data_IF_398545955903
#
_entry.id   IF_398545955903
#
_cell.length_a   1.000
_cell.length_b   1.000
_cell.length_c   1.000
_cell.angle_alpha   90.00
_cell.angle_beta   90.00
_cell.angle_gamma   90.00
#
_symmetry.space_group_name_H-M   'P 1'
#
loop_
_entity.id
_entity.type
_entity.pdbx_description
1 polymer ?
#
# COMPACT_ATOMS: atom_id res chain seq x y z
N UNK A 1 -19.75 16.56 -29.08
CA UNK A 1 -20.38 14.59 -29.14
C UNK A 1 -20.23 13.97 -27.57
N UNK A 2 -19.96 12.84 -27.69
CA UNK A 2 -19.87 12.07 -26.85
C UNK A 2 -18.59 11.78 -25.93
N UNK A 3 -17.39 11.99 -27.24
CA UNK A 3 -16.11 11.87 -26.85
C UNK A 3 -15.74 13.37 -26.19
N UNK A 4 -16.25 14.37 -26.72
CA UNK A 4 -16.07 15.56 -25.97
C UNK A 4 -17.07 16.08 -24.05
N UNK A 5 -18.17 15.28 -24.17
CA UNK A 5 -18.73 15.29 -22.62
C UNK A 5 -17.55 14.45 -22.23
N UNK A 6 -17.13 13.41 -22.45
CA UNK A 6 -16.41 12.43 -21.28
C UNK A 6 -14.63 13.17 -21.14
N UNK A 7 -14.22 13.59 -22.36
CA UNK A 7 -13.41 14.22 -21.85
C UNK A 7 -13.68 15.78 -20.99
N UNK A 8 -14.25 16.27 -20.86
CA UNK A 8 -15.25 17.45 -20.37
C UNK A 8 -14.77 16.97 -18.50
N UNK A 9 -15.67 15.90 -18.65
CA UNK A 9 -15.98 15.03 -17.48
C UNK A 9 -14.88 14.93 -16.67
N UNK A 10 -13.97 14.05 -17.22
CA UNK A 10 -12.70 13.23 -16.65
C UNK A 10 -12.18 14.69 -16.11
N UNK A 11 -11.84 15.73 -17.18
CA UNK A 11 -10.91 16.80 -16.74
C UNK A 11 -11.73 17.65 -15.42
N UNK A 12 -12.91 17.58 -15.37
CA UNK A 12 -13.58 18.68 -14.25
C UNK A 12 -13.31 17.40 -12.72
N UNK A 13 -13.45 16.09 -13.12
CA UNK A 13 -13.18 15.29 -12.21
C UNK A 13 -11.46 15.27 -11.84
N UNK A 14 -10.44 15.95 -12.56
CA UNK A 14 -9.14 15.61 -11.84
C UNK A 14 -9.04 16.95 -11.44
N UNK A 15 -9.92 18.03 -12.04
CA UNK A 15 -8.96 19.39 -11.44
C UNK A 15 -10.09 19.47 -10.31
N UNK A 16 -11.13 18.64 -10.01
CA UNK A 16 -11.21 18.94 -8.10
C UNK A 16 -10.99 17.91 -7.47
N UNK A 17 -10.19 16.67 -7.99
CA UNK A 17 -9.66 16.23 -6.97
C UNK A 17 -8.08 16.94 -6.39
N UNK A 18 -7.48 17.97 -7.02
CA UNK A 18 -6.40 18.70 -6.30
C UNK A 18 -6.68 19.88 -6.22
N UNK A 19 -8.42 19.94 -6.15
CA UNK A 19 -8.47 21.68 -5.65
C UNK A 19 -9.23 21.64 -4.29
N UNK A 20 -9.25 22.25 -3.34
CA UNK A 20 -9.64 22.52 -1.69
C UNK A 20 -10.98 23.03 -2.08
N UNK A 21 -11.62 22.56 -1.38
CA UNK A 21 -13.17 23.26 -1.42
C UNK A 21 -13.96 22.70 -2.57
N UNK A 22 -13.62 21.78 -3.17
CA UNK A 22 -14.55 21.44 -4.58
C UNK A 22 -15.81 20.76 -4.25
N UNK A 23 -16.61 20.45 -5.21
CA UNK A 23 -17.74 19.67 -4.89
C UNK A 23 -18.28 18.47 -5.28
N UNK A 24 -16.56 17.76 -5.84
CA UNK A 24 -16.66 16.30 -6.12
C UNK A 24 -16.33 15.03 -5.04
N UNK A 25 -15.63 16.04 -4.21
CA UNK A 25 -14.79 14.67 -3.12
C UNK A 25 -14.92 15.58 -1.85
N UNK A 26 -14.73 15.37 -0.84
CA UNK A 26 -15.13 15.77 0.57
C UNK A 26 -13.50 15.83 0.94
N UNK A 27 -12.82 15.82 0.40
CA UNK A 27 -10.95 16.45 0.48
C UNK A 27 -10.43 16.62 -1.11
N UNK A 28 -9.31 16.57 -1.08
CA UNK A 28 -8.10 16.41 -2.33
C UNK A 28 -7.16 16.38 -2.06
N UNK A 29 -6.26 16.14 -3.02
CA UNK A 29 -4.67 15.69 -3.41
C UNK A 29 -3.85 17.16 -3.46
N UNK A 30 -3.11 16.65 -2.92
CA UNK A 30 -1.80 18.05 -2.99
C UNK A 30 -1.34 17.92 -4.57
N UNK A 31 -1.07 19.18 -4.64
CA UNK A 31 -0.89 19.37 -6.65
C UNK A 31 0.79 19.03 -6.29
N UNK A 32 1.67 18.10 -7.21
CA UNK A 32 3.25 18.03 -7.57
C UNK A 32 3.50 18.93 -8.25
N UNK A 33 4.07 19.95 -7.83
CA UNK A 33 5.22 21.05 -8.91
C UNK A 33 6.43 20.18 -8.91
N UNK A 34 6.84 19.75 -10.27
CA UNK A 34 8.26 19.53 -10.31
C UNK A 34 8.56 19.53 -11.96
N UNK A 35 9.73 19.87 -11.88
CA UNK A 35 10.42 18.94 -13.30
C UNK A 35 10.48 18.22 -13.68
N UNK A 36 10.79 16.73 -13.16
CA UNK A 36 10.25 15.48 -13.10
C UNK A 36 9.15 14.95 -13.78
N UNK A 37 8.77 15.20 -14.96
CA UNK A 37 8.04 14.57 -15.90
C UNK A 37 7.55 13.11 -15.58
N UNK A 38 8.41 11.87 -15.31
CA UNK A 38 8.05 10.37 -15.02
C UNK A 38 7.71 10.77 -13.51
N UNK A 39 8.04 11.53 -12.69
CA UNK A 39 7.27 11.44 -11.26
C UNK A 39 6.07 11.76 -11.62
N UNK A 40 5.73 13.18 -12.05
CA UNK A 40 4.48 13.76 -12.22
C UNK A 40 3.81 12.57 -12.49
N UNK A 41 4.02 12.08 -13.89
CA UNK A 41 3.34 10.87 -14.57
C UNK A 41 2.68 10.04 -13.54
N UNK A 42 3.59 9.23 -12.96
CA UNK A 42 3.16 8.38 -11.81
C UNK A 42 2.69 8.43 -10.77
N UNK A 43 2.66 9.76 -10.37
CA UNK A 43 1.25 10.45 -9.26
C UNK A 43 0.11 10.52 -9.54
N UNK A 44 -0.02 11.44 -10.64
CA UNK A 44 -1.25 11.09 -11.45
C UNK A 44 -2.24 9.97 -11.84
N UNK A 45 -1.50 8.88 -12.32
CA UNK A 45 -1.74 7.74 -12.05
C UNK A 45 -1.79 7.19 -11.19
N UNK A 46 -1.66 7.59 -10.51
CA UNK A 46 -1.84 6.71 -9.18
C UNK A 46 -3.44 7.32 -8.76
N UNK A 47 -3.34 9.03 -8.57
CA UNK A 47 -4.55 9.32 -8.80
C UNK A 47 -6.11 9.11 -9.83
N UNK A 48 -5.77 8.58 -10.50
CA UNK A 48 -6.32 8.99 -11.45
C UNK A 48 -6.88 7.21 -11.54
N UNK A 49 -5.49 6.05 -11.09
CA UNK A 49 -6.52 4.86 -10.81
C UNK A 49 -7.49 4.82 -9.62
N UNK A 50 -7.85 5.58 -8.74
CA UNK A 50 -8.09 5.70 -7.05
C UNK A 50 -9.66 6.56 -7.93
N UNK A 51 -9.22 7.23 -8.75
CA UNK A 51 -10.75 8.38 -8.93
C UNK A 51 -12.27 7.25 -10.12
N UNK A 52 -10.98 6.94 -10.90
CA UNK A 52 -11.92 5.90 -11.98
C UNK A 52 -12.33 4.83 -11.35
N UNK A 53 -12.75 3.71 -10.02
CA UNK A 53 -13.11 3.41 -9.41
C UNK A 53 -13.97 3.99 -8.26
N UNK A 54 -14.20 5.19 -8.39
CA UNK A 54 -15.40 6.06 -7.51
C UNK A 54 -16.61 5.54 -8.12
N UNK A 55 -17.79 4.83 -7.34
CA UNK A 55 -19.21 4.57 -7.42
C UNK A 55 -20.26 5.47 -6.72
N UNK A 56 -20.81 6.29 -7.19
CA UNK A 56 -21.77 6.97 -6.59
C UNK A 56 -23.52 6.76 -7.36
N UNK A 57 -23.76 6.06 -6.86
CA UNK A 57 -25.51 5.70 -6.80
C UNK A 57 -26.31 5.30 -6.31
N UNK A 58 -27.55 5.37 -6.32
CA UNK A 58 -28.94 5.67 -5.24
C UNK A 58 -28.98 4.30 -4.30
N UNK A 59 -28.64 3.14 -5.17
CA UNK A 59 -28.43 1.72 -4.56
C UNK A 59 -27.04 1.65 -3.87
N UNK A 60 -26.00 2.34 -3.50
CA UNK A 60 -24.90 2.09 -2.76
C UNK A 60 -25.39 2.66 -1.30
N UNK A 61 -25.21 0.91 -0.71
CA UNK A 61 -25.43 1.30 1.10
C UNK A 61 -24.69 2.43 1.77
N UNK A 62 -23.35 2.15 0.99
CA UNK A 62 -22.51 3.60 2.14
C UNK A 62 -22.21 5.08 1.53
N UNK A 63 -23.10 4.99 0.12
CA UNK A 63 -24.00 6.09 -0.68
C UNK A 63 -22.91 6.78 -1.69
N UNK A 64 -21.43 6.83 -1.59
CA UNK A 64 -20.07 6.52 -2.07
C UNK A 64 -19.23 5.42 -1.78
N UNK A 65 -18.63 4.34 -2.45
CA UNK A 65 -17.58 3.81 -1.98
C UNK A 65 -16.22 3.91 -3.51
N UNK A 66 -15.35 3.01 -3.54
CA UNK A 66 -14.08 3.03 -4.33
C UNK A 66 -14.08 1.44 -4.62
N UNK A 67 -14.24 0.80 -5.38
CA UNK A 67 -14.19 -0.26 -5.78
C UNK A 67 -12.63 -0.31 -6.12
N UNK A 68 -11.68 -1.51 -5.27
CA UNK A 68 -10.91 -1.77 -5.57
C UNK A 68 -10.22 -2.71 -6.84
N UNK A 69 -11.28 -4.17 -6.93
CA UNK A 69 -10.86 -4.42 -8.17
C UNK A 69 -12.49 -4.94 -9.05
N UNK A 70 -12.57 -4.64 -10.36
CA UNK A 70 -13.46 -5.14 -11.19
C UNK A 70 -13.30 -5.84 -12.12
N UNK A 71 -13.49 -7.03 -11.92
CA UNK A 71 -13.84 -8.17 -13.18
C UNK A 71 -14.41 -8.28 -14.14
N UNK A 72 -14.51 -8.68 -15.62
CA UNK A 72 -15.72 -8.41 -15.91
C UNK A 72 -16.47 -9.25 -16.36
N UNK A 73 -16.90 -9.98 -15.16
CA UNK A 73 -17.67 -11.19 -15.41
C UNK A 73 -18.17 -11.48 -13.64
N UNK A 74 -18.17 -10.80 -12.80
CA UNK A 74 -18.60 -10.73 -11.36
C UNK A 74 -18.86 -9.48 -10.80
N UNK A 75 -19.85 -9.54 -9.51
CA UNK A 75 -19.79 -7.97 -9.16
C UNK A 75 -18.19 -7.30 -8.89
N UNK A 76 -18.36 -6.16 -8.66
CA UNK A 76 -17.55 -5.53 -8.33
C UNK A 76 -17.24 -5.70 -6.60
N UNK A 77 -16.37 -5.27 -5.95
CA UNK A 77 -15.72 -5.86 -4.76
C UNK A 77 -14.85 -4.93 -4.33
N UNK A 78 -15.04 -4.04 -2.75
CA UNK A 78 -13.68 -3.50 -2.80
C UNK A 78 -12.83 -4.64 -1.38
N UNK A 79 -12.23 -4.91 -2.04
CA UNK A 79 -10.95 -5.87 -0.91
C UNK A 79 -10.12 -4.81 -0.18
N UNK A 80 -9.92 -5.44 1.30
CA UNK A 80 -9.46 -4.98 2.39
C UNK A 80 -7.97 -4.45 2.27
N UNK A 81 -7.26 -4.75 1.35
CA UNK A 81 -6.32 -4.99 0.86
C UNK A 81 -5.64 -4.30 0.39
N UNK A 82 -6.84 -4.09 -0.48
CA UNK A 82 -6.25 -3.69 -2.24
C UNK A 82 -6.15 -2.26 -1.78
N UNK A 83 -7.50 -1.91 -1.17
CA UNK A 83 -7.99 -0.53 -0.88
C UNK A 83 -6.70 -0.08 0.43
N UNK A 84 -6.14 -1.00 1.00
CA UNK A 84 -4.72 -0.49 1.96
C UNK A 84 -4.25 -0.02 1.00
N UNK A 85 -3.46 -0.52 0.24
CA UNK A 85 -2.43 -0.28 -0.99
C UNK A 85 -2.82 1.23 -1.56
N UNK A 86 -4.11 2.01 -1.50
CA UNK A 86 -4.24 3.24 -1.75
C UNK A 86 -4.38 4.11 -0.78
N UNK A 87 -4.35 3.39 0.69
CA UNK A 87 -4.98 4.31 1.72
C UNK A 87 -4.63 5.55 1.72
N UNK A 88 -3.19 6.47 1.61
CA UNK A 88 -3.03 7.85 1.86
C UNK A 88 -4.00 8.57 0.78
N UNK A 89 -4.42 8.06 -0.26
CA UNK A 89 -4.95 8.58 -1.73
C UNK A 89 -6.48 8.66 -0.54
N UNK A 90 -6.40 7.63 -0.52
CA UNK A 90 -8.66 7.55 0.05
C UNK A 90 -8.39 8.52 1.15
N UNK A 91 -7.35 9.03 2.12
CA UNK A 91 -7.50 9.58 3.29
C UNK A 91 -7.89 11.09 2.98
N UNK A 92 -6.82 11.59 1.70
CA UNK A 92 -6.82 12.94 1.03
C UNK A 92 -7.81 13.37 0.11
N UNK A 93 -8.25 12.45 -0.56
CA UNK A 93 -9.29 12.53 -1.67
C UNK A 93 -10.42 13.18 -1.11
N UNK A 94 -10.96 11.58 -0.72
CA UNK A 94 -11.96 11.62 -0.05
C UNK A 94 -12.26 10.93 1.43
N UNK A 95 -11.94 11.42 2.28
CA UNK A 95 -11.97 11.04 4.05
C UNK A 95 -13.28 11.02 4.13
N UNK A 96 -14.80 11.42 3.95
CA UNK A 96 -15.89 11.04 4.44
C UNK A 96 -16.18 9.65 3.68
N UNK A 97 -15.82 9.33 2.70
CA UNK A 97 -16.68 7.96 1.49
C UNK A 97 -15.16 6.86 2.63
N UNK A 98 -14.35 7.25 3.11
CA UNK A 98 -13.00 6.57 3.60
C UNK A 98 -13.74 5.95 5.41
N UNK A 99 -13.95 7.29 5.96
CA UNK A 99 -14.86 6.84 7.31
C UNK A 99 -15.44 5.83 7.17
N UNK A 100 -16.86 6.08 5.77
CA UNK A 100 -17.88 5.25 6.00
C UNK A 100 -17.18 4.11 5.71
N UNK A 101 -16.55 3.50 5.15
CA UNK A 101 -15.73 2.44 4.30
C UNK A 101 -15.26 1.69 5.82
N UNK A 102 -14.35 2.37 6.37
CA UNK A 102 -13.55 1.87 7.47
C UNK A 102 -14.82 1.55 8.31
N UNK A 103 -15.97 2.91 9.12
CA UNK A 103 -16.78 2.43 9.88
C UNK A 103 -17.43 0.68 9.62
N UNK A 104 -18.15 0.56 8.00
CA UNK A 104 -18.72 -0.57 7.79
C UNK A 104 -17.85 -1.87 8.01
N UNK A 105 -16.03 -1.99 7.77
CA UNK A 105 -15.68 -3.46 8.01
C UNK A 105 -15.62 -3.39 9.33
N UNK A 106 -14.89 -2.21 10.19
CA UNK A 106 -14.74 -2.33 11.78
C UNK A 106 -15.95 -3.10 12.50
N UNK A 107 -17.32 -2.72 11.90
CA UNK A 107 -18.32 -3.40 12.33
C UNK A 107 -18.56 -4.80 12.06
N UNK A 108 -17.86 -5.35 11.09
CA UNK A 108 -18.19 -6.53 10.58
C UNK A 108 -16.83 -7.34 11.04
N UNK A 109 -16.68 -8.70 11.32
CA UNK A 109 -16.00 -9.70 11.12
C UNK A 109 -14.62 -9.74 10.29
N UNK A 110 -13.69 -8.76 10.39
CA UNK A 110 -12.41 -8.95 9.22
C UNK A 110 -12.00 -10.54 9.19
N UNK A 111 -12.18 -11.24 10.01
CA UNK A 111 -11.28 -12.72 10.05
C UNK A 111 -12.04 -13.85 9.06
N UNK A 112 -13.35 -13.30 9.14
CA UNK A 112 -14.23 -14.02 8.13
C UNK A 112 -14.48 -13.66 5.93
N UNK A 113 -13.83 -12.66 6.20
CA UNK A 113 -13.80 -12.21 4.82
C UNK A 113 -13.23 -11.37 4.34
N UNK A 114 -12.48 -10.93 3.09
CA UNK A 114 -11.25 -10.36 2.38
C UNK A 114 -11.95 -8.96 1.58
N UNK A 115 -13.46 -9.01 1.65
CA UNK A 115 -13.42 -7.77 1.35
C UNK A 115 -15.43 -7.79 1.07
N UNK A 116 -16.12 -6.55 0.66
CA UNK A 116 -17.11 -6.06 0.72
C UNK A 116 -18.01 -5.75 -1.04
N UNK A 117 -18.63 -6.76 -1.14
CA UNK A 117 -19.61 -6.02 -2.37
C UNK A 117 -20.26 -4.71 -2.23
N UNK A 118 -19.27 -3.86 -3.36
CA UNK A 118 -20.14 -2.49 -3.51
C UNK A 118 -21.83 -2.01 -3.78
N UNK A 119 -22.39 -3.13 -4.15
CA UNK A 119 -23.65 -3.30 -4.41
C UNK A 119 -24.61 -3.13 -2.89
N UNK A 120 -24.25 -3.93 -2.28
CA UNK A 120 -24.82 -4.57 -0.86
C UNK A 120 -24.16 -4.36 -0.15
N UNK A 121 -22.82 -4.03 0.02
CA UNK A 121 -22.43 -4.22 2.04
C UNK A 121 -21.81 -5.36 2.54
N UNK A 122 -22.41 -5.88 1.56
CA UNK A 122 -22.28 -7.83 2.54
C UNK A 122 -20.80 -8.35 1.75
N UNK A 123 -20.31 -9.38 2.69
CA UNK A 123 -19.23 -9.71 2.89
C UNK A 123 -18.80 -10.90 1.48
N UNK A 124 -17.61 -10.63 1.34
CA UNK A 124 -16.96 -11.47 -0.21
C UNK A 124 -15.74 -12.15 0.52
N UNK A 125 -16.31 -13.38 0.03
CA UNK A 125 -14.60 -14.56 -0.03
C UNK A 125 -14.59 -15.04 1.67
N UNK A 126 -13.54 -15.16 2.00
CA UNK A 126 -13.07 -15.75 3.22
C UNK A 126 -12.26 -14.80 3.58
N UNK A 127 -11.47 -15.41 5.11
CA UNK A 127 -10.67 -14.13 5.70
C UNK A 127 -9.29 -14.38 4.95
N UNK A 128 -8.56 -13.41 4.68
CA UNK A 128 -7.17 -13.04 4.62
C UNK A 128 -5.92 -12.79 5.24
N UNK A 129 -4.84 -13.29 5.08
CA UNK A 129 -3.90 -13.17 5.93
C UNK A 129 -3.35 -11.42 6.35
N UNK A 130 -3.69 -10.81 5.47
CA UNK A 130 -3.39 -9.55 5.42
C UNK A 130 -3.97 -8.17 6.26
N UNK A 131 -5.15 -8.91 6.08
CA UNK A 131 -6.12 -8.23 6.64
C UNK A 131 -6.02 -7.54 7.76
N UNK A 132 -5.44 -7.75 9.13
CA UNK A 132 -5.06 -7.10 10.45
C UNK A 132 -4.18 -5.78 9.77
N UNK A 133 -3.21 -6.57 9.21
CA UNK A 133 -2.42 -5.03 8.72
C UNK A 133 -2.94 -4.04 8.02
N UNK A 134 -3.18 -4.49 6.87
CA UNK A 134 -4.73 -3.56 6.14
C UNK A 134 -5.47 -2.84 6.78
N UNK A 135 -5.75 -3.12 7.85
CA UNK A 135 -6.95 -2.69 8.56
C UNK A 135 -6.54 -1.37 9.59
N UNK A 136 -5.33 -1.46 9.96
CA UNK A 136 -4.71 -0.92 11.35
C UNK A 136 -4.19 0.40 10.24
N UNK A 137 -3.57 -0.20 8.93
CA UNK A 137 -2.62 0.74 8.18
C UNK A 137 -3.72 1.61 7.76
N UNK A 138 -5.36 1.63 6.84
CA UNK A 138 -6.34 1.95 6.99
C UNK A 138 -6.43 3.27 8.32
N UNK A 139 -6.72 2.61 8.96
CA UNK A 139 -7.15 3.30 10.60
C UNK A 139 -6.30 4.52 10.57
N UNK A 140 -4.45 3.78 10.67
CA UNK A 140 -3.97 4.98 11.25
C UNK A 140 -3.13 6.00 9.80
N UNK A 141 -3.55 5.71 8.77
CA UNK A 141 -3.51 6.94 7.43
C UNK A 141 -4.57 7.74 7.57
N UNK A 142 -5.78 6.75 7.76
CA UNK A 142 -6.83 8.18 8.51
C UNK A 142 -6.50 9.39 8.83
N UNK A 143 -6.26 8.43 10.28
CA UNK A 143 -6.02 9.19 11.25
C UNK A 143 -4.96 10.27 11.19
N UNK A 144 -4.15 10.08 11.14
CA UNK A 144 -2.83 11.21 10.74
C UNK A 144 -2.84 11.63 10.03
N UNK A 145 -3.60 11.55 8.59
CA UNK A 145 -3.80 13.10 7.93
C UNK A 145 -4.98 14.03 7.61
N UNK A 146 -6.24 13.26 8.85
CA UNK A 146 -7.42 14.03 8.66
C UNK A 146 -7.43 14.54 10.06
N UNK A 147 -6.65 13.73 11.19
CA UNK A 147 -6.60 14.55 12.42
C UNK A 147 -8.30 13.69 13.00
N UNK A 148 -8.87 13.34 12.83
CA UNK A 148 -10.14 12.76 12.97
C UNK A 148 -9.97 11.84 14.15
N UNK A 149 -9.15 12.32 15.68
CA UNK A 149 -8.62 11.50 16.36
C UNK A 149 -10.54 10.79 17.23
N UNK A 150 -11.75 11.45 16.62
CA UNK A 150 -12.69 11.22 17.29
C UNK A 150 -13.12 9.62 17.08
N UNK A 151 -12.88 9.36 15.88
CA UNK A 151 -12.91 8.01 15.25
C UNK A 151 -12.29 6.67 16.03
N UNK A 152 -11.91 7.14 16.74
CA UNK A 152 -11.00 6.25 18.62
C UNK A 152 -12.17 6.03 19.45
N UNK A 153 -12.87 6.72 19.65
CA UNK A 153 -14.02 6.37 20.44
C UNK A 153 -15.73 5.97 20.05
N UNK A 154 -15.62 6.16 18.48
CA UNK A 154 -16.37 5.06 17.81
C UNK A 154 -16.84 3.77 18.07
N UNK A 155 -17.97 3.39 18.26
CA UNK A 155 -18.20 1.78 18.90
C UNK A 155 -19.13 1.08 17.51
N UNK A 156 -18.33 1.26 15.68
CA UNK A 156 -19.04 0.53 15.23
C UNK A 156 -19.12 -1.12 15.66
N UNK A 157 -20.13 -1.30 15.75
CA UNK A 157 -20.06 -3.18 15.67
C UNK A 157 -20.15 -3.23 17.64
N UNK A 158 -19.95 -2.17 17.92
CA UNK A 158 -20.11 -2.36 19.73
C UNK A 158 -19.17 -2.21 20.70
N UNK A 159 -17.66 -2.07 20.05
CA UNK A 159 -16.55 -2.35 21.08
C UNK A 159 -16.11 -0.62 20.04
N UNK A 160 -14.96 0.02 20.89
CA UNK A 160 -14.97 1.07 20.37
C UNK A 160 -13.11 0.80 19.29
N UNK A 161 -13.21 1.65 18.44
CA UNK A 161 -12.31 1.69 17.30
C UNK A 161 -10.50 1.24 17.91
N UNK A 162 -10.57 2.09 19.00
CA UNK A 162 -9.07 1.74 19.85
C UNK A 162 -8.86 0.18 20.11
N UNK A 163 -9.85 -0.48 20.89
CA UNK A 163 -10.16 -1.29 21.16
C UNK A 163 -9.88 -2.55 19.88
N UNK A 164 -10.63 -2.37 18.86
CA UNK A 164 -10.66 -3.01 17.71
C UNK A 164 -9.06 -2.99 17.22
N UNK A 165 -8.27 -1.90 17.46
CA UNK A 165 -7.09 -2.13 17.09
C UNK A 165 -6.24 -2.68 17.63
N UNK A 166 -6.26 -3.01 19.21
CA UNK A 166 -5.43 -3.61 20.08
C UNK A 166 -5.81 -5.13 19.93
N UNK A 167 -7.02 -5.70 19.16
CA UNK A 167 -7.18 -7.19 19.50
C UNK A 167 -6.71 -7.36 18.26
N UNK A 168 -6.55 -6.87 16.79
CA UNK A 168 -5.94 -6.93 15.71
C UNK A 168 -4.64 -7.01 15.56
N UNK A 169 -4.20 -6.21 16.08
CA UNK A 169 -2.31 -5.93 16.71
C UNK A 169 -2.26 -7.05 17.48
N UNK A 170 -3.20 -7.58 18.29
CA UNK A 170 -2.62 -9.14 18.77
C UNK A 170 -3.39 -10.31 17.97
N UNK A 171 -3.96 -10.31 17.10
CA UNK A 171 -4.95 -11.37 16.81
C UNK A 171 -3.70 -12.50 15.89
N UNK A 172 -2.18 -12.08 15.71
CA UNK A 172 -1.36 -13.32 15.12
C UNK A 172 -1.37 -13.89 16.84
N UNK A 173 -1.48 -13.72 17.52
CA UNK A 173 -1.09 -14.45 18.90
C UNK A 173 -1.76 -16.25 18.68
N UNK A 174 -3.25 -16.22 18.33
CA UNK A 174 -3.97 -17.17 17.73
C UNK A 174 -3.37 -17.96 16.75
N UNK A 175 -2.37 -17.65 15.87
CA UNK A 175 -1.50 -18.12 15.02
C UNK A 175 -0.13 -18.68 15.23
N UNK A 176 0.33 -18.59 16.28
CA UNK A 176 1.64 -19.21 17.17
C UNK A 176 1.21 -20.64 17.37
N UNK A 177 2.33 -20.76 17.03
CA UNK A 177 2.61 -22.93 16.98
C UNK A 177 3.55 -23.09 18.32
N UNK A 178 4.61 -23.45 18.29
CA UNK A 178 5.71 -24.02 19.06
C UNK A 178 7.00 -22.55 19.01
N UNK A 179 6.63 -22.13 17.64
CA UNK A 179 7.40 -21.00 17.13
C UNK A 179 6.98 -19.70 18.20
N UNK A 180 7.83 -18.17 18.14
CA UNK A 180 7.27 -17.25 19.13
C UNK A 180 6.34 -16.54 17.60
N UNK A 181 6.85 -17.00 16.24
CA UNK A 181 6.22 -16.22 15.13
C UNK A 181 4.60 -17.31 14.70
N UNK A 182 4.09 -15.90 13.96
CA UNK A 182 2.61 -16.32 13.71
C UNK A 182 2.91 -16.97 12.12
N UNK A 183 1.98 -18.59 12.37
CA UNK A 183 1.76 -19.68 11.07
C UNK A 183 0.79 -19.22 10.52
N UNK A 184 0.56 -18.39 9.32
CA UNK A 184 -0.29 -18.06 8.29
C UNK A 184 -1.04 -19.28 7.54
N UNK A 185 -0.40 -20.36 7.67
CA UNK A 185 -0.84 -21.73 6.79
C UNK A 185 -0.45 -21.83 5.29
N UNK A 186 -1.46 -22.26 4.82
CA UNK A 186 -1.01 -22.88 3.45
C UNK A 186 -1.19 -21.98 2.37
N UNK A 187 -1.16 -21.74 1.07
CA UNK A 187 -0.88 -20.87 -0.01
C UNK A 187 -2.23 -19.85 -0.35
N UNK A 188 -2.91 -21.06 0.19
CA UNK A 188 -4.82 -20.26 -0.17
C UNK A 188 -5.37 -19.03 0.99
N UNK A 189 -4.32 -18.63 1.98
CA UNK A 189 -4.35 -17.78 2.65
C UNK A 189 -3.52 -16.79 2.93
N UNK A 190 -2.23 -16.91 2.14
CA UNK A 190 -1.19 -15.77 1.83
C UNK A 190 -1.25 -15.13 -0.02
N UNK A 191 0.10 -15.17 -1.01
CA UNK A 191 -0.50 -14.98 -2.43
C UNK A 191 -0.78 -16.53 -2.92
N UNK A 192 -1.45 -16.20 -3.48
CA UNK A 192 -2.18 -17.85 -3.81
C UNK A 192 -1.79 -18.12 -5.21
N UNK A 193 -0.39 -18.47 -5.77
CA UNK A 193 0.49 -18.50 -6.69
C UNK A 193 1.77 -19.07 -6.37
N UNK A 194 2.22 -18.77 -5.50
CA UNK A 194 3.55 -18.80 -4.61
C UNK A 194 3.59 -19.47 -3.75
N UNK A 195 4.33 -21.33 -3.76
CA UNK A 195 4.01 -22.46 -3.06
C UNK A 195 5.35 -22.10 -1.78
N UNK A 196 6.05 -21.12 -2.33
CA UNK A 196 7.58 -20.70 -1.18
C UNK A 196 6.76 -20.02 -0.16
N UNK A 197 5.63 -19.23 -0.40
CA UNK A 197 5.13 -18.15 0.97
C UNK A 197 4.23 -18.69 1.56
N UNK A 198 4.17 -19.81 2.64
CA UNK A 198 3.73 -20.24 3.13
C UNK A 198 4.26 -20.60 4.54
N UNK A 199 3.07 -20.81 5.62
CA UNK A 199 3.51 -20.92 6.92
C UNK A 199 4.12 -19.26 7.85
N UNK A 200 5.23 -19.62 8.28
CA UNK A 200 5.85 -19.07 9.28
C UNK A 200 6.54 -17.82 8.07
N UNK A 201 5.87 -16.68 7.23
CA UNK A 201 6.34 -15.62 6.52
C UNK A 201 7.19 -14.14 7.15
N UNK A 202 8.12 -13.80 6.62
CA UNK A 202 9.06 -12.78 7.15
C UNK A 202 7.97 -11.57 6.96
N UNK A 203 7.37 -11.45 5.63
CA UNK A 203 6.56 -10.12 5.68
C UNK A 203 5.27 -9.74 6.78
N UNK A 204 4.56 -10.79 6.89
CA UNK A 204 3.50 -10.89 7.76
C UNK A 204 3.65 -10.89 9.23
N UNK A 205 5.03 -11.18 9.34
CA UNK A 205 5.54 -11.07 11.01
C UNK A 205 6.12 -9.54 10.67
N UNK A 206 6.91 -9.17 10.01
CA UNK A 206 7.53 -7.97 10.48
C UNK A 206 6.28 -7.26 10.35
N UNK A 207 4.56 -7.32 9.17
CA UNK A 207 3.48 -6.51 9.40
C UNK A 207 3.29 -6.32 11.02
N UNK A 208 3.19 -7.65 11.93
CA UNK A 208 2.95 -7.80 13.28
C UNK A 208 3.86 -6.76 14.09
N UNK A 209 5.23 -6.72 14.13
CA UNK A 209 5.55 -5.38 14.82
C UNK A 209 5.50 -4.37 14.08
N UNK A 210 5.18 -4.39 13.28
CA UNK A 210 5.08 -2.67 12.12
C UNK A 210 3.47 -2.18 13.43
N UNK A 211 2.48 -3.41 13.03
CA UNK A 211 1.35 -3.38 14.17
C UNK A 211 1.00 -3.11 15.29
N UNK A 212 1.89 -3.85 16.30
CA UNK A 212 2.40 -3.69 17.13
C UNK A 212 2.92 -2.11 17.94
N UNK A 213 3.70 -1.88 17.06
CA UNK A 213 4.13 -0.04 17.35
C UNK A 213 3.42 0.90 16.73
N UNK A 214 2.72 0.54 15.58
CA UNK A 214 1.43 1.86 15.48
C UNK A 214 0.40 1.67 16.66
N UNK A 215 -0.13 0.87 16.97
CA UNK A 215 -1.16 0.73 18.07
C UNK A 215 -0.81 0.87 19.57
N UNK A 216 0.26 0.99 19.35
CA UNK A 216 1.12 1.53 20.77
C UNK A 216 1.65 3.27 20.64
N UNK A 217 1.80 3.47 19.18
CA UNK A 217 1.90 4.90 18.97
C UNK A 217 0.55 5.52 19.51
N UNK A 218 -0.74 5.02 19.00
CA UNK A 218 -2.29 5.33 18.80
C UNK A 218 -2.57 5.34 20.69
N UNK A 219 -2.36 4.12 21.29
CA UNK A 219 -2.40 4.10 22.89
C UNK A 219 -1.32 5.37 23.85
N UNK A 220 -0.63 5.49 23.18
CA UNK A 220 -0.02 7.14 24.23
C UNK A 220 -0.61 8.13 24.12
N UNK A 221 -1.34 7.98 22.50
CA UNK A 221 -1.60 9.47 22.23
C UNK A 221 -3.53 9.49 23.03
N UNK A 222 -3.53 8.40 23.55
CA UNK A 222 -4.96 8.09 24.47
C UNK A 222 -4.58 8.09 26.08
N UNK A 223 -3.41 8.24 26.17
CA UNK A 223 -2.80 8.41 27.57
C UNK A 223 -2.85 6.74 28.25
N UNK A 224 -2.90 5.90 27.63
CA UNK A 224 -3.22 4.18 27.95
C UNK A 224 -1.58 3.73 27.43
N UNK A 225 -0.15 4.41 28.62
CA UNK A 225 0.97 4.26 28.70
C UNK A 225 1.29 2.96 28.82
N UNK A 226 0.57 2.29 29.78
CA UNK A 226 0.85 1.14 30.01
C UNK A 226 0.21 -0.24 29.03
N UNK A 227 -0.09 0.30 28.53
CA UNK A 227 -0.62 -0.90 27.30
C UNK A 227 0.33 -0.13 26.26
N UNK A 228 0.43 0.37 25.57
CA UNK A 228 1.55 1.17 24.86
C UNK A 228 3.02 0.24 24.67
N UNK A 229 3.48 0.57 26.30
CA UNK A 229 4.30 -0.42 26.96
C UNK A 229 4.56 -1.79 26.66
N UNK A 230 3.51 -2.12 26.62
CA UNK A 230 3.10 -3.43 26.79
C UNK A 230 3.56 -3.94 25.50
N UNK A 231 2.47 -3.32 23.89
CA UNK A 231 2.59 -4.17 22.87
C UNK A 231 4.20 -3.44 22.18
N UNK A 232 4.72 -2.52 22.75
CA UNK A 232 6.06 -2.23 22.18
C UNK A 232 7.13 -3.07 22.55
N UNK A 233 7.04 -3.50 23.87
CA UNK A 233 7.68 -4.88 24.37
C UNK A 233 8.04 -6.12 23.84
N UNK A 234 6.28 -6.62 23.60
CA UNK A 234 6.33 -7.45 22.39
C UNK A 234 6.51 -7.47 20.91
N UNK A 235 6.38 -6.33 20.53
CA UNK A 235 6.90 -5.73 19.24
C UNK A 235 8.54 -6.22 18.84
N UNK A 236 9.20 -6.02 20.02
CA UNK A 236 10.23 -5.90 19.73
C UNK A 236 10.92 -7.05 20.35
N UNK A 237 10.25 -8.33 21.37
CA UNK A 237 10.28 -9.83 21.18
C UNK A 237 9.98 -10.25 19.80
N UNK A 238 8.96 -9.82 19.10
CA UNK A 238 8.84 -10.48 17.87
C UNK A 238 9.55 -10.32 16.76
N UNK A 239 10.47 -8.83 16.62
CA UNK A 239 11.32 -8.66 15.82
C UNK A 239 12.37 -9.77 15.75
N UNK A 240 13.21 -9.83 16.82
CA UNK A 240 14.24 -10.98 17.09
C UNK A 240 13.66 -11.98 16.21
N UNK A 241 12.59 -12.54 16.32
CA UNK A 241 12.29 -14.09 15.47
C UNK A 241 11.88 -13.77 14.00
N UNK A 242 11.80 -12.25 13.46
CA UNK A 242 11.71 -12.26 11.99
C UNK A 242 13.04 -11.64 11.29
N UNK A 243 13.92 -11.37 12.46
CA UNK A 243 15.29 -11.20 11.68
C UNK A 243 15.71 -12.87 11.47
N UNK A 244 15.42 -13.54 12.53
CA UNK A 244 16.36 -15.15 12.57
C UNK A 244 15.59 -15.33 11.21
N UNK A 245 14.68 -15.29 10.52
CA UNK A 245 14.14 -15.72 9.11
C UNK A 245 15.03 -15.29 8.14
N UNK A 246 16.20 -13.92 8.07
CA UNK A 246 16.69 -13.60 6.90
C UNK A 246 18.05 -14.49 6.70
N UNK A 247 17.90 -14.89 5.30
CA UNK A 247 19.57 -16.15 4.51
C UNK A 247 20.14 -15.32 4.73
N UNK A 248 21.29 -15.03 5.54
CA UNK A 248 23.05 -14.02 5.28
C UNK A 248 23.43 -14.37 4.05
N UNK A 249 23.52 -13.26 3.42
CA UNK A 249 24.46 -13.04 2.38
C UNK A 249 23.53 -13.05 0.51
N UNK A 250 22.06 -13.27 1.07
CA UNK A 250 21.29 -13.40 -0.28
C UNK A 250 20.23 -12.42 -0.38
N UNK A 251 20.06 -11.15 0.31
CA UNK A 251 19.06 -10.41 0.37
C UNK A 251 17.69 -10.69 0.41
N UNK A 252 17.07 -12.28 0.69
CA UNK A 252 15.82 -11.95 1.13
C UNK A 252 15.85 -13.22 2.31
N UNK A 253 14.59 -13.68 2.76
CA UNK A 253 14.11 -14.12 3.99
C UNK A 253 13.78 -15.33 3.72
N UNK A 254 13.43 -16.39 4.42
CA UNK A 254 13.22 -17.79 4.35
C UNK A 254 11.29 -18.07 5.20
N UNK A 255 10.65 -18.53 4.56
CA UNK A 255 9.33 -19.00 5.73
C UNK A 255 9.92 -20.11 6.05
N UNK A 256 9.54 -20.09 7.10
CA UNK A 256 9.52 -21.17 8.26
C UNK A 256 8.68 -22.38 8.16
N UNK A 257 8.82 -23.65 7.91
CA UNK A 257 7.45 -24.59 7.69
C UNK A 257 7.60 -25.23 9.25
N UNK A 258 6.25 -25.89 9.24
CA UNK A 258 6.05 -26.50 10.36
C UNK A 258 6.90 -27.96 11.21
N UNK A 259 7.60 -28.33 10.18
CA UNK A 259 9.11 -29.26 10.15
C UNK A 259 10.38 -28.31 10.72
N UNK A 260 10.04 -26.88 10.46
CA UNK A 260 11.36 -26.43 11.06
C UNK A 260 12.10 -25.79 9.75
N UNK A 261 11.74 -26.33 8.34
CA UNK A 261 12.77 -26.20 6.92
C UNK A 261 12.23 -24.85 6.81
N UNK A 262 13.46 -24.24 6.12
CA UNK A 262 13.73 -23.20 5.83
C UNK A 262 13.86 -23.04 4.25
N UNK A 263 12.20 -22.59 3.37
CA UNK A 263 11.68 -22.20 2.79
C UNK A 263 12.88 -20.59 1.99
N UNK A 264 13.12 -20.68 0.74
CA UNK A 264 13.52 -18.75 0.73
C UNK A 264 12.82 -18.51 -0.22
N UNK A 265 12.29 -17.25 0.37
CA UNK A 265 10.91 -16.74 -0.33
C UNK A 265 12.02 -15.71 -1.04
N UNK A 266 11.52 -15.39 -2.62
CA UNK A 266 12.28 -14.07 -3.75
C UNK A 266 11.01 -13.82 -4.26
N UNK A 267 10.33 -13.17 -3.46
CA UNK A 267 8.68 -12.92 -3.76
C UNK A 267 9.13 -11.35 -3.54
N UNK A 268 8.50 -9.98 -4.32
CA UNK A 268 8.60 -8.45 -4.21
C UNK A 268 7.63 -8.68 -2.72
N UNK A 269 6.85 -9.28 -2.40
CA UNK A 269 5.73 -8.59 -1.33
C UNK A 269 6.96 -8.62 0.31
N UNK A 270 7.57 -9.64 0.22
CA UNK A 270 8.63 -9.96 1.09
C UNK A 270 9.76 -8.91 1.36
N UNK A 271 9.86 -8.35 0.26
CA UNK A 271 10.75 -7.31 -0.06
C UNK A 271 10.03 -6.25 0.78
N UNK A 272 9.04 -5.72 0.12
CA UNK A 272 8.41 -4.59 0.14
C UNK A 272 8.08 -4.50 1.44
N UNK A 273 7.52 -5.08 2.30
CA UNK A 273 6.90 -5.24 3.34
C UNK A 273 8.40 -5.19 4.83
N UNK A 274 8.56 -6.00 4.31
CA UNK A 274 10.26 -5.76 5.66
C UNK A 274 10.26 -4.68 5.22
N UNK A 275 10.83 -4.36 3.80
CA UNK A 275 11.34 -2.60 4.08
C UNK A 275 10.78 -1.59 4.50
N UNK A 276 9.56 -1.35 3.91
CA UNK A 276 8.24 -0.71 4.73
C UNK A 276 8.15 -0.76 5.69
N UNK A 277 8.33 -1.18 6.78
CA UNK A 277 7.73 -2.04 8.27
C UNK A 277 8.77 -2.03 9.48
N UNK A 278 10.10 -3.02 8.67
CA UNK A 278 11.06 -2.88 10.25
C UNK A 278 12.56 -2.17 9.19
N UNK A 279 12.74 -1.56 8.08
CA UNK A 279 13.74 -1.26 7.61
C UNK A 279 14.86 -1.01 8.59
N UNK A 280 14.30 0.02 9.27
CA UNK A 280 15.64 0.63 10.53
C UNK A 280 15.92 -0.04 11.69
N UNK A 281 15.00 -1.40 11.48
CA UNK A 281 15.57 -2.62 12.71
C UNK A 281 16.67 -3.43 12.04
N UNK A 282 17.34 -3.33 10.59
CA UNK A 282 18.23 -4.14 9.97
C UNK A 282 19.11 -3.36 10.28
N UNK A 283 20.01 -4.28 10.33
CA UNK A 283 21.39 -4.24 10.02
C UNK A 283 21.78 -3.46 8.44
N UNK A 284 22.73 -2.73 8.36
CA UNK A 284 23.21 -1.81 7.17
C UNK A 284 23.88 -3.09 6.32
N UNK A 285 24.16 -4.07 6.13
CA UNK A 285 24.67 -5.21 5.65
C UNK A 285 23.72 -6.10 5.25
N UNK A 286 22.27 -6.19 5.82
CA UNK A 286 21.38 -6.85 5.36
C UNK A 286 20.55 -6.02 4.35
N UNK A 287 20.35 -4.63 4.50
CA UNK A 287 20.05 -3.44 3.83
C UNK A 287 20.74 -3.43 2.23
N UNK A 288 21.87 -3.70 2.31
CA UNK A 288 22.31 -3.47 1.13
C UNK A 288 22.14 -4.94 0.43
N UNK A 289 22.59 -6.01 0.80
CA UNK A 289 22.14 -6.88 0.47
C UNK A 289 20.86 -7.62 -0.03
N UNK A 290 19.66 -6.64 0.61
CA UNK A 290 18.54 -6.59 0.00
C UNK A 290 18.31 -5.79 -0.61
N UNK A 291 18.77 -5.04 -1.01
CA UNK A 291 18.96 -3.97 -2.67
C UNK A 291 19.42 -4.51 -3.25
N UNK A 292 19.94 -5.48 -3.44
CA UNK A 292 20.95 -6.03 -4.66
C UNK A 292 20.45 -7.36 -4.75
N UNK A 293 19.32 -7.72 -4.12
CA UNK A 293 18.40 -8.86 -4.36
C UNK A 293 17.63 -8.20 -5.58
N UNK A 294 16.93 -6.95 -4.68
CA UNK A 294 15.76 -6.69 -5.71
C UNK A 294 16.24 -6.32 -7.24
N UNK A 295 17.56 -5.30 -7.18
CA UNK A 295 17.92 -4.83 -8.34
C UNK A 295 18.45 -5.96 -9.53
N UNK A 296 19.11 -7.16 -8.86
CA UNK A 296 19.46 -8.49 -9.70
C UNK A 296 18.25 -9.17 -9.72
N UNK A 297 17.29 -9.70 -8.85
CA UNK A 297 16.03 -10.84 -9.69
C UNK A 297 15.17 -10.29 -9.83
N UNK A 298 14.40 -8.79 -9.11
CA UNK A 298 13.16 -8.67 -9.11
C UNK A 298 12.74 -7.27 -10.28
N UNK A 299 13.94 -6.09 -10.30
CA UNK A 299 13.82 -4.73 -10.77
C UNK A 299 14.04 -5.41 -12.33
N UNK A 300 13.45 -4.68 -13.35
CA UNK A 300 13.48 -4.74 -14.62
C UNK A 300 13.68 -3.35 -15.30
N UNK A 301 13.82 -2.96 -16.08
CA UNK A 301 14.12 -1.65 -16.69
C UNK A 301 12.90 -0.60 -17.01
N UNK A 302 11.70 -1.33 -16.74
CA UNK A 302 10.49 -0.54 -16.88
C UNK A 302 9.07 -0.81 -16.29
N UNK A 303 9.03 -2.25 -15.34
CA UNK A 303 8.47 -3.01 -14.83
C UNK A 303 9.22 -3.71 -13.35
N UNK A 304 8.74 -4.42 -12.96
CA UNK A 304 8.74 -5.33 -11.99
C UNK A 304 8.47 -6.87 -11.95
N UNK A 305 9.60 -7.85 -11.88
CA UNK A 305 8.81 -9.10 -11.58
C UNK A 305 8.21 -9.07 -10.30
N UNK A 306 7.16 -9.69 -10.15
CA UNK A 306 6.74 -10.41 -8.69
C UNK A 306 7.50 -11.53 -7.44
N UNK A 307 7.57 -11.96 -8.35
CA UNK A 307 8.98 -13.15 -8.15
C UNK A 307 10.16 -13.46 -9.56
N UNK A 308 11.00 -13.96 -8.39
CA UNK A 308 12.44 -13.80 -9.05
C UNK A 308 12.30 -15.10 -9.92
N UNK A 309 12.82 -15.27 -10.91
CA UNK A 309 12.81 -16.34 -12.03
C UNK A 309 13.52 -17.40 -11.42
N UNK A 310 14.68 -16.99 -10.78
CA UNK A 310 15.13 -18.26 -9.55
C UNK A 310 14.27 -19.03 -8.62
N UNK A 311 13.14 -18.57 -8.27
CA UNK A 311 12.13 -19.10 -7.35
C UNK A 311 11.91 -20.37 -7.82
N UNK A 312 11.90 -21.62 -6.90
CA UNK A 312 11.49 -22.51 -7.20
C UNK A 312 9.69 -22.92 -8.16
N UNK A 313 8.96 -21.50 -8.07
CA UNK A 313 7.50 -21.61 -8.70
C UNK A 313 7.74 -20.65 -10.20
N UNK A 314 8.89 -20.31 -10.18
CA UNK A 314 8.95 -19.49 -11.69
C UNK A 314 8.40 -19.87 -12.91
N UNK A 315 8.08 -21.51 -12.55
CA UNK A 315 7.72 -22.31 -13.83
C UNK A 315 6.70 -22.91 -13.58
N UNK A 316 5.43 -22.91 -12.17
CA UNK A 316 4.78 -22.87 -12.46
C UNK A 316 3.66 -22.45 -12.89
N UNK A 317 3.03 -21.32 -13.01
CA UNK A 317 2.10 -20.20 -13.34
C UNK A 317 2.60 -19.24 -14.49
N UNK A 318 2.48 -18.84 -15.62
CA UNK A 318 2.38 -17.58 -15.99
C UNK A 318 1.29 -16.27 -15.78
N UNK A 319 1.69 -16.16 -14.02
CA UNK A 319 0.22 -15.06 -13.45
C UNK A 319 1.40 -13.79 -13.88
N UNK A 320 1.21 -12.96 -14.04
CA UNK A 320 2.21 -11.46 -14.37
C UNK A 320 1.74 -10.63 -13.53
N UNK A 321 1.10 -10.82 -12.34
CA UNK A 321 0.41 -10.19 -11.13
C UNK A 321 1.59 -10.73 -9.86
N UNK A 322 1.80 -12.13 -9.96
CA UNK A 322 2.63 -12.73 -8.72
C UNK A 322 3.84 -13.09 -9.04
N UNK A 323 3.70 -13.67 -10.20
CA UNK A 323 5.56 -14.43 -10.99
C UNK A 323 6.19 -13.73 -11.52
N UNK A 324 7.32 -14.47 -12.11
CA UNK A 324 8.34 -13.94 -12.84
C UNK A 324 8.27 -12.92 -14.10
N UNK A 325 7.37 -13.13 -14.39
CA UNK A 325 6.80 -12.66 -15.79
C UNK A 325 5.93 -10.77 -15.71
N UNK A 326 5.64 -10.55 -14.11
CA UNK A 326 5.42 -9.28 -14.44
C UNK A 326 4.71 -8.62 -12.73
N UNK A 327 4.13 -7.89 -12.39
CA UNK A 327 3.32 -7.51 -11.29
C UNK A 327 2.18 -6.35 -11.18
N UNK A 328 1.85 -6.65 -10.07
CA UNK A 328 0.32 -6.04 -9.99
C UNK A 328 1.02 -4.40 -9.29
N UNK A 329 -0.28 -3.88 -10.32
CA UNK A 329 0.24 -1.86 -10.28
C UNK A 329 0.83 -1.06 -8.94
N UNK A 330 0.52 -1.63 -7.53
CA UNK A 330 1.01 -1.26 -6.44
C UNK A 330 2.56 -1.83 -6.39
N UNK A 331 2.53 -2.74 -6.64
CA UNK A 331 4.26 -3.20 -6.14
C UNK A 331 5.49 -2.67 -6.63
N UNK A 332 5.62 -2.24 -8.04
CA UNK A 332 6.65 -1.34 -8.11
C UNK A 332 6.96 0.34 -7.19
N UNK A 333 5.63 0.87 -6.75
CA UNK A 333 5.58 1.66 -5.93
C UNK A 333 5.58 1.29 -4.37
N UNK A 334 5.50 0.27 -4.22
CA UNK A 334 5.68 -0.59 -2.75
C UNK A 334 7.23 -0.80 -2.76
N UNK A 335 8.07 -1.42 -3.52
CA UNK A 335 8.81 -1.43 -4.25
C UNK A 335 10.11 -0.18 -3.83
N UNK A 336 9.34 0.40 -4.28
CA UNK A 336 10.22 1.95 -4.28
C UNK A 336 10.59 2.78 -2.73
N UNK A 337 9.21 2.66 -2.60
CA UNK A 337 9.13 2.86 -1.13
C UNK A 337 10.43 2.24 -0.09
N UNK A 338 10.68 0.53 -0.35
CA UNK A 338 11.34 0.09 0.56
C UNK A 338 12.56 0.25 0.27
N UNK A 339 12.69 0.62 -1.04
CA UNK A 339 14.47 1.21 -1.56
C UNK A 339 14.89 2.05 -0.80
N UNK A 340 13.90 3.68 -0.63
CA UNK A 340 14.00 4.41 0.01
C UNK A 340 14.57 4.38 1.45
N UNK A 341 13.48 3.99 2.24
CA UNK A 341 13.30 3.38 3.70
C UNK A 341 14.80 2.13 4.00
N UNK A 342 15.43 1.36 2.93
CA UNK A 342 16.44 0.89 2.82
C UNK A 342 18.13 1.94 2.92
N UNK A 343 17.92 2.81 2.16
CA UNK A 343 18.58 3.79 2.45
C UNK A 343 19.81 3.75 1.13
N UNK A 344 18.53 3.66 0.27
CA UNK A 344 18.90 3.43 -1.36
C UNK A 344 17.82 4.17 -2.22
N UNK A 345 17.31 5.34 -1.94
CA UNK A 345 16.93 6.26 -3.03
C UNK A 345 17.35 6.52 -4.49
N UNK A 346 18.83 6.55 -4.47
CA UNK A 346 19.38 6.86 -5.69
C UNK A 346 18.67 5.65 -7.02
N UNK A 347 18.50 4.14 -6.11
CA UNK A 347 17.85 3.06 -7.22
C UNK A 347 16.16 3.55 -7.24
N UNK A 348 15.80 4.42 -6.81
CA UNK A 348 14.22 4.75 -6.97
C UNK A 348 14.08 5.49 -7.78
N UNK A 349 14.95 6.20 -7.70
CA UNK A 349 14.72 7.53 -8.60
C UNK A 349 15.68 7.32 -9.92
N UNK A 350 16.40 6.39 -10.19
CA UNK A 350 16.67 5.82 -11.25
C UNK A 350 15.74 5.13 -12.12
N UNK A 351 14.54 4.72 -11.23
CA UNK A 351 13.67 3.37 -11.41
C UNK A 351 12.62 4.09 -11.95
N UNK A 352 11.86 5.38 -11.94
CA UNK A 352 11.00 5.98 -12.03
C UNK A 352 10.77 6.76 -13.42
N UNK A 353 12.14 7.02 -14.11
CA UNK A 353 12.04 7.37 -15.67
C UNK A 353 11.55 6.08 -16.36
N UNK A 354 12.05 4.61 -16.26
CA UNK A 354 11.44 3.39 -16.50
C UNK A 354 9.69 3.06 -16.27
N UNK A 355 10.03 3.34 -15.11
CA UNK A 355 8.38 2.96 -14.09
C UNK A 355 7.20 3.89 -15.21
N UNK A 356 7.53 5.24 -15.08
CA UNK A 356 6.76 6.29 -16.00
C UNK A 356 6.10 5.68 -17.59
N UNK A 357 7.05 5.03 -18.01
CA UNK A 357 6.57 4.55 -19.22
C UNK A 357 5.44 3.05 -19.46
N UNK A 358 5.79 2.59 -18.23
CA UNK A 358 4.35 1.86 -18.44
C UNK A 358 3.02 2.69 -17.69
N UNK A 359 2.90 3.53 -16.69
CA UNK A 359 2.09 3.91 -16.25
C UNK A 359 0.99 4.59 -17.30
N UNK A 360 0.88 4.61 -19.34
CA UNK A 360 0.11 4.91 -19.89
C UNK A 360 -0.14 3.83 -21.01
N UNK A 361 -0.08 2.78 -20.83
CA UNK A 361 0.16 1.58 -21.29
C UNK A 361 -1.32 1.02 -21.34
N UNK A 362 -2.21 1.60 -20.98
CA UNK A 362 -3.71 1.35 -21.25
C UNK A 362 -4.59 2.01 -20.49
N UNK A 363 -5.66 1.50 -20.01
CA UNK A 363 -6.86 2.23 -19.01
C UNK A 363 -6.16 2.01 -17.93
N UNK A 364 -6.73 3.39 -16.51
CA UNK A 364 -6.25 3.89 -15.70
C UNK A 364 -6.66 2.41 -14.48
N UNK A 365 -6.56 1.95 -13.61
CA UNK A 365 -6.34 0.89 -12.42
C UNK A 365 -6.47 -0.24 -13.60
N UNK A 366 -5.98 -0.86 -14.66
CA UNK A 366 -5.43 -2.29 -14.51
C UNK A 366 -4.40 -2.97 -14.15
N UNK A 367 -4.44 -4.23 -13.92
CA UNK A 367 -4.39 -5.17 -13.33
C UNK A 367 -3.12 -5.93 -14.13
N UNK A 368 -2.33 -6.60 -13.52
CA UNK A 368 -1.82 -8.01 -14.46
C UNK A 368 -0.56 -7.45 -15.58
N UNK A 369 0.31 -6.40 -15.05
CA UNK A 369 0.90 -5.79 -16.00
C UNK A 369 2.51 -6.92 -16.39
N UNK A 370 2.85 -6.85 -17.97
CA UNK A 370 3.41 -7.89 -18.00
C UNK A 370 4.58 -6.87 -19.01
N UNK A 371 6.33 -7.06 -18.62
CA UNK A 371 7.31 -6.53 -19.90
C UNK A 371 7.57 -7.77 -20.42
N UNK A 372 7.79 -8.64 -19.76
CA UNK A 372 8.57 -10.20 -20.55
C UNK A 372 7.53 -10.67 -21.55
N UNK A 373 6.16 -10.66 -21.34
CA UNK A 373 5.37 -11.81 -22.53
C UNK A 373 4.85 -10.60 -23.44
N UNK A 374 4.73 -9.26 -23.13
CA UNK A 374 3.96 -8.50 -23.79
C UNK A 374 4.74 -7.39 -24.15
N UNK A 375 5.67 -7.21 -24.07
CA UNK A 375 6.53 -5.54 -24.20
C UNK A 375 5.54 -4.83 -24.81
N UNK A 376 5.84 -3.47 -24.62
CA UNK A 376 5.04 -2.49 -25.60
C UNK A 376 5.94 -1.56 -26.62
N UNK A 377 5.12 -1.47 -27.55
CA UNK A 377 5.80 -0.94 -28.59
C UNK A 377 6.27 0.16 -28.55
N UNK A 378 5.96 1.31 -27.60
CA UNK A 378 6.47 2.41 -26.87
C UNK A 378 7.79 2.30 -25.94
N UNK A 379 8.37 0.72 -25.35
CA UNK A 379 8.51 0.62 -24.14
C UNK A 379 8.08 0.61 -23.00
N UNK A 380 7.99 -0.17 -22.04
CA UNK A 380 7.32 0.04 -20.52
C UNK A 380 6.12 -1.52 -20.88
N UNK A 381 5.69 -1.78 -19.62
CA UNK A 381 5.38 -2.70 -19.10
C UNK A 381 3.85 -2.27 -19.59
N UNK A 382 2.81 -3.34 -19.76
CA UNK A 382 1.04 -3.07 -20.04
C UNK A 382 0.43 -4.33 -19.54
N UNK A 383 -0.60 -4.14 -19.50
CA UNK A 383 -1.97 -5.37 -19.60
C UNK A 383 -1.56 -6.45 -20.25
N UNK A 384 -1.39 -7.43 -19.52
CA UNK A 384 -1.06 -8.79 -19.99
C UNK A 384 -2.88 -9.06 -20.92
N UNK A 385 -2.57 -9.55 -21.97
CA UNK A 385 -4.37 -10.08 -22.93
C UNK A 385 -4.43 -11.01 -22.33
N UNK A 386 -5.79 -11.34 -22.26
CA UNK A 386 -6.61 -12.20 -21.58
C UNK A 386 -6.66 -13.58 -21.87
N UNK A 387 -6.06 -14.16 -23.11
CA UNK A 387 -5.00 -15.54 -23.66
C UNK A 387 -4.22 -16.03 -22.78
N UNK A 388 -3.25 -15.12 -21.80
CA UNK A 388 -2.54 -15.88 -21.25
C UNK A 388 -3.33 -16.72 -19.53
N UNK A 389 -2.98 -17.61 -19.52
CA UNK A 389 -3.28 -18.14 -18.20
C UNK A 389 -3.87 -18.33 -17.30
N UNK A 390 -4.77 -18.04 -16.28
CA UNK A 390 -5.02 -17.95 -15.53
C UNK A 390 -5.14 -15.98 -15.32
N UNK A 391 -5.18 -15.02 -16.41
CA UNK A 391 -5.36 -13.79 -16.80
C UNK A 391 -6.81 -13.22 -16.79
N UNK A 392 -7.23 -12.49 -15.97
CA UNK A 392 -8.41 -12.05 -15.72
C UNK A 392 -8.23 -10.86 -16.32
N UNK A 393 -9.19 -10.13 -17.61
CA UNK A 393 -9.35 -8.91 -17.62
C UNK A 393 -9.88 -7.58 -16.10
N UNK A 394 -8.95 -7.61 -15.66
CA UNK A 394 -9.32 -7.22 -14.23
C UNK A 394 -8.79 -5.35 -14.23
N UNK A 395 -9.49 -4.74 -14.11
CA UNK A 395 -9.14 -3.76 -13.46
C UNK A 395 -9.00 -3.41 -11.96
N UNK A 396 -7.82 -2.52 -11.30
CA UNK A 396 -7.59 -2.29 -10.07
C UNK A 396 -7.17 -0.99 -9.54
N UNK A 397 -7.67 -0.31 -8.19
CA UNK A 397 -6.97 1.10 -7.82
C UNK A 397 -5.83 1.33 -7.37
N UNK A 398 -4.92 -0.09 -7.05
CA UNK A 398 -3.93 -0.15 -6.36
C UNK A 398 -2.71 0.98 -6.91
N UNK A 399 -2.84 1.08 -7.92
CA UNK A 399 -1.79 2.33 -8.45
C UNK A 399 -1.86 3.92 -7.57
N UNK A 400 -3.20 3.98 -6.70
CA UNK A 400 -2.76 4.94 -5.84
C UNK A 400 -1.49 4.71 -4.79
N UNK A 401 -0.85 3.44 -4.45
CA UNK A 401 0.59 3.44 -4.09
C UNK A 401 1.29 4.51 -4.49
N UNK A 402 1.44 4.72 -5.94
CA UNK A 402 2.50 5.99 -6.21
C UNK A 402 1.94 7.00 -5.76
N UNK A 403 1.25 7.83 -5.34
CA UNK A 403 0.35 9.24 -4.25
C UNK A 403 1.86 8.68 -3.29
N UNK A 404 1.21 8.04 -2.79
CA UNK A 404 2.24 7.45 -1.15
C UNK A 404 3.55 7.21 -1.09
N UNK A 405 4.02 6.49 -2.68
CA UNK A 405 5.41 6.92 -2.89
C UNK A 405 5.99 8.34 -3.26
N UNK A 406 5.07 9.57 -3.70
CA UNK A 406 5.37 10.68 -3.71
C UNK A 406 5.70 11.68 -2.29
N UNK A 407 4.70 11.51 -1.65
CA UNK A 407 4.55 12.17 -0.30
C UNK A 407 5.26 11.66 0.75
N UNK A 408 5.11 10.38 1.04
CA UNK A 408 6.39 9.46 1.77
C UNK A 408 7.52 9.57 1.68
N UNK A 409 8.06 9.27 0.84
CA UNK A 409 8.88 8.67 0.34
C UNK A 409 10.17 10.04 -0.46
N UNK A 410 9.18 9.94 -1.70
CA UNK A 410 9.97 11.56 -2.35
C UNK A 410 10.09 12.80 -1.37
N UNK A 411 8.98 13.00 -0.77
CA UNK A 411 9.12 14.46 0.03
C UNK A 411 8.99 14.12 1.55
N UNK A 412 9.45 12.67 1.73
CA UNK A 412 9.59 12.54 3.56
C UNK A 412 8.53 12.70 4.28
N UNK A 413 7.27 12.75 3.85
CA UNK A 413 6.06 13.64 4.96
C UNK A 413 5.14 12.46 5.70
N UNK A 414 5.45 12.79 6.98
CA UNK A 414 4.95 11.42 7.31
C UNK A 414 4.45 11.67 9.24
N UNK A 415 3.42 12.22 9.14
CA UNK A 415 2.32 12.50 9.86
C UNK A 415 2.19 11.91 11.27
N UNK A 416 2.14 12.60 12.20
CA UNK A 416 1.72 11.43 13.55
C UNK A 416 0.12 11.56 13.83
N UNK A 417 0.11 10.53 14.28
CA UNK A 417 -1.69 10.52 15.02
C UNK A 417 -1.59 10.97 16.59
N UNK A 418 -2.39 12.35 16.30
CA UNK A 418 -2.86 13.41 17.60
C UNK A 418 -1.27 14.29 17.54
N UNK A 419 -0.76 14.55 16.18
CA UNK A 419 -0.03 15.42 16.84
C UNK A 419 -0.09 16.87 15.91
N UNK A 420 0.41 18.00 16.56
CA UNK A 420 0.25 19.36 15.86
C UNK A 420 1.04 19.53 14.61
N UNK A 421 2.31 18.80 14.94
CA UNK A 421 3.08 18.90 14.23
C UNK A 421 4.01 17.88 13.21
N UNK A 422 4.36 18.85 12.07
CA UNK A 422 4.20 17.54 10.83
C UNK A 422 5.70 17.51 10.68
N UNK A 423 6.10 16.14 10.60
CA UNK A 423 7.43 15.76 10.95
C UNK A 423 7.84 15.65 9.21
N UNK A 424 8.86 16.55 8.74
CA UNK A 424 9.55 15.81 7.23
C UNK A 424 11.14 15.49 7.42
N UNK A 425 10.82 13.96 7.04
CA UNK A 425 11.62 13.38 7.74
C UNK A 425 12.74 13.78 5.74
N UNK A 426 13.72 12.99 5.84
CA UNK A 426 14.90 12.83 4.57
C UNK A 426 13.90 12.77 3.41
N UNK A 427 12.77 12.83 2.94
CA UNK A 427 12.66 12.78 1.50
C UNK A 427 13.69 12.79 0.51
N UNK A 428 13.99 11.93 -0.71
CA UNK A 428 14.86 12.19 -1.82
C UNK A 428 14.56 12.94 -3.00
N UNK A 429 13.31 14.10 -2.95
CA UNK A 429 12.69 14.58 -4.17
C UNK A 429 13.89 15.72 -4.89
N UNK A 430 14.80 16.07 -3.04
CA UNK A 430 15.55 17.19 -3.99
C UNK A 430 16.81 16.82 -4.72
N UNK A 431 16.89 15.31 -4.64
CA UNK A 431 17.96 14.92 -5.54
C UNK A 431 17.84 14.62 -7.07
N UNK A 432 16.61 14.22 -7.17
CA UNK A 432 15.55 14.35 -8.28
C UNK A 432 15.48 15.89 -8.70
N UNK A 433 14.54 16.89 -8.11
CA UNK A 433 14.47 17.88 -8.03
C UNK A 433 14.25 19.12 -6.82
N UNK A 434 15.26 19.81 -6.90
CA UNK A 434 15.25 20.50 -5.64
C UNK A 434 14.47 22.04 -5.61
N UNK A 435 14.08 21.87 -6.51
CA UNK A 435 12.80 23.01 -6.70
C UNK A 435 11.76 22.79 -6.48
N UNK A 436 11.13 21.56 -6.18
CA UNK A 436 9.72 20.80 -5.82
C UNK A 436 8.71 20.65 -4.96
N UNK A 437 7.58 21.36 -5.17
CA UNK A 437 7.11 21.34 -3.96
C UNK A 437 5.58 20.85 -4.22
N UNK A 438 5.32 20.01 -3.11
CA UNK A 438 4.00 19.77 -2.67
C UNK A 438 3.11 20.16 -2.31
N UNK A 439 2.22 21.02 -3.11
CA UNK A 439 1.49 22.19 -2.89
C UNK A 439 0.09 21.88 -2.16
N UNK A 440 -0.41 22.43 -0.89
CA UNK A 440 -1.87 22.06 -0.34
C UNK A 440 -2.10 20.83 0.29
N UNK A 441 -1.26 19.74 0.78
CA UNK A 441 -1.19 18.86 1.58
C UNK A 441 -2.19 19.45 2.49
N UNK A 442 -3.35 18.52 2.51
CA UNK A 442 -3.90 18.38 4.23
C UNK A 442 -3.50 17.82 5.35
N UNK A 443 -2.89 18.12 6.31
CA UNK A 443 -2.68 17.21 7.47
C UNK A 443 -3.23 17.84 8.85
N UNK A 444 -4.48 16.91 8.96
CA UNK A 444 -5.92 17.59 10.31
C UNK A 444 -6.18 18.73 9.61
N UNK A 445 -6.37 19.27 10.54
CA UNK A 445 -7.14 21.13 9.85
C UNK A 445 -6.29 21.94 9.12
N UNK A 446 -4.76 21.85 9.49
CA UNK A 446 -3.91 22.86 8.34
C UNK A 446 -3.83 22.11 6.82
N UNK A 447 -3.69 23.21 5.82
CA UNK A 447 -3.57 22.95 4.37
C UNK A 447 -1.72 23.76 4.57
N UNK A 448 -0.73 22.71 4.16
CA UNK A 448 0.42 23.07 4.00
C UNK A 448 1.09 22.81 2.13
N UNK A 449 2.30 23.75 2.08
CA UNK A 449 3.04 23.14 1.07
C UNK A 449 4.50 22.74 2.11
N UNK A 450 4.84 21.90 1.25
CA UNK A 450 5.93 20.84 1.46
C UNK A 450 6.93 21.04 0.38
N UNK A 451 8.23 21.61 0.88
CA UNK A 451 8.68 22.21 -0.31
C UNK A 451 9.84 21.01 0.03
N UNK A 452 11.38 20.45 -1.50
CA UNK A 452 11.89 19.84 -1.44
C UNK A 452 13.48 19.37 -0.55
N UNK A 453 13.47 20.72 -0.05
CA UNK A 453 14.22 21.08 0.86
C UNK A 453 13.74 20.48 2.50
N UNK A 454 12.62 20.06 2.79
CA UNK A 454 11.95 19.72 4.20
C UNK A 454 11.51 20.96 4.54
N UNK A 455 11.37 22.11 4.06
CA UNK A 455 10.80 23.06 4.65
C UNK A 455 9.21 23.20 4.59
N UNK A 456 8.42 23.96 5.21
CA UNK A 456 6.63 23.13 5.52
C UNK A 456 6.47 24.98 5.78
N UNK A 457 5.70 25.62 5.48
CA UNK A 457 4.79 26.45 4.83
C UNK A 457 3.43 26.54 4.57
N UNK A 458 2.64 27.24 5.44
CA UNK A 458 1.24 27.19 5.51
C UNK A 458 0.52 27.90 3.85
N UNK A 459 -0.09 26.74 3.40
CA UNK A 459 -0.65 27.28 2.26
C UNK A 459 -0.90 28.72 2.42
N UNK A 460 -0.93 29.59 1.31
CA UNK A 460 -1.26 31.48 1.35
C UNK A 460 -2.34 30.84 0.50
N UNK A 461 -3.43 31.28 1.35
CA UNK A 461 -4.90 31.20 0.89
C UNK A 461 -4.60 32.03 -0.66
N UNK A 462 -4.97 31.69 -1.93
CA UNK A 462 -5.10 31.83 -3.30
C UNK A 462 -6.23 32.11 -3.65
#
# INVERSE_FOLDING_TARGET
GTVRAAESFWNDQLDAAFTPGNGQFSGHLPKLETTSEPLRRLYWWGALGVIWFRRDFAGNVLGRSYDTLMPNYWSTTTFIWDYSLSSITHALLDPDAMKRQLRHWIASDIHTHFGTSSLTGGPVGRWYSVNDYAMIRLVNDYLRFTGDTALLDETPGGQAVTEHLRDWALAWHDRRGSSPLADYGEIDNLLECVSSYTHEVASLNAANVWNLRTVADVLTTRGDADGAKELTAEADALLKSVVDLYLPGTGHFAARQPDGTLVPVRHVYDFSVVGTTIAEDLGGQTRREMVEFFETELRTGVWLRSLSPWDTDASFSPRPDHQWNGAYPAWPADAARSLVALGSPETAIDWIAGLSRSANQGPPGQAHFTEEAMPAVSGGARKAPPQLPYIIDWACSSAGSYVSLVIESFFGVDPRVGSEELDVAHGCIADLDPDAVLRGLRVGDRIVDVHANGSVTDASEQ
#
